data_IF_333807822077
#
_entry.id   IF_333807822077
#
_cell.length_a   1.000
_cell.length_b   1.000
_cell.length_c   1.000
_cell.angle_alpha   90.00
_cell.angle_beta   90.00
_cell.angle_gamma   90.00
#
_symmetry.space_group_name_H-M   'P 1'
#
loop_
_entity.id
_entity.type
_entity.pdbx_description
1 polymer ?
#
# COMPACT_ATOMS: atom_id res chain seq x y z
N UNK A 1 -4.62 3.07 -14.55
CA UNK A 1 -6.53 4.20 -14.66
C UNK A 1 -6.14 5.12 -13.45
N UNK A 2 -6.72 6.39 -13.21
CA UNK A 2 -6.77 7.24 -12.32
C UNK A 2 -7.75 6.70 -11.24
N UNK A 3 -7.40 6.38 -9.76
CA UNK A 3 -8.75 6.22 -8.75
C UNK A 3 -8.86 7.39 -8.67
N UNK A 4 -11.04 7.40 -8.59
CA UNK A 4 -11.58 8.03 -8.90
C UNK A 4 -11.68 8.84 -7.43
N UNK A 5 -11.38 8.69 -6.29
CA UNK A 5 -11.25 8.82 -4.70
C UNK A 5 -10.30 9.87 -4.54
N UNK A 6 -9.34 9.71 -5.04
CA UNK A 6 -7.89 10.91 -4.45
C UNK A 6 -6.60 10.23 -5.56
N UNK A 7 -7.29 10.42 -7.25
CA UNK A 7 -6.55 10.80 -8.52
C UNK A 7 -5.07 10.26 -8.52
N UNK A 8 -4.95 9.17 -7.80
CA UNK A 8 -3.96 8.49 -7.47
C UNK A 8 -3.49 6.84 -8.82
N UNK A 9 -2.99 6.82 -9.15
CA UNK A 9 -2.66 5.61 -10.06
C UNK A 9 -3.57 4.47 -9.58
N UNK A 10 -4.32 3.84 -9.92
CA UNK A 10 -5.10 2.61 -9.35
C UNK A 10 -3.30 1.44 -9.70
N UNK A 11 -3.14 0.46 -8.90
CA UNK A 11 -2.69 -0.55 -9.01
C UNK A 11 -3.37 -2.13 -9.41
N UNK A 12 -3.21 -2.98 -10.18
CA UNK A 12 -3.81 -3.98 -10.74
C UNK A 12 -3.35 -5.39 -10.10
N UNK A 13 -4.35 -5.81 -9.21
CA UNK A 13 -3.98 -6.66 -8.04
C UNK A 13 -4.90 -8.25 -8.62
N UNK A 14 -4.59 -9.25 -8.57
CA UNK A 14 -4.92 -10.21 -9.07
C UNK A 14 -5.59 -11.44 -7.78
N UNK A 15 -6.70 -11.18 -7.80
CA UNK A 15 -7.36 -12.01 -6.26
C UNK A 15 -8.44 -13.44 -7.31
N UNK A 16 -8.15 -14.34 -6.39
CA UNK A 16 -9.05 -15.57 -6.84
C UNK A 16 -9.06 -15.25 -8.69
N UNK A 17 -7.50 -15.20 -9.14
CA UNK A 17 -8.04 -15.55 -10.39
C UNK A 17 -8.56 -13.88 -11.24
N UNK A 18 -9.49 -13.60 -10.62
CA UNK A 18 -9.54 -12.11 -11.09
C UNK A 18 -8.84 -10.59 -10.86
N UNK A 19 -8.39 -10.36 -11.72
CA UNK A 19 -7.67 -8.97 -11.98
C UNK A 19 -8.65 -8.02 -11.43
N UNK A 20 -8.37 -7.20 -10.49
CA UNK A 20 -8.82 -6.56 -9.79
C UNK A 20 -8.76 -4.96 -9.67
N UNK A 21 -8.63 -3.62 -10.03
CA UNK A 21 -7.94 -2.66 -10.12
C UNK A 21 -7.82 -2.03 -8.43
N UNK A 22 -7.65 -1.79 -7.70
CA UNK A 22 -7.52 -1.13 -6.56
C UNK A 22 -6.42 0.31 -6.22
N UNK A 23 -7.28 0.75 -5.63
CA UNK A 23 -7.08 2.46 -5.31
C UNK A 23 -5.89 2.81 -4.15
N UNK A 24 -4.62 1.82 -4.40
CA UNK A 24 -3.25 1.40 -3.26
C UNK A 24 -3.32 3.09 -2.89
N UNK A 25 -3.23 3.98 -2.78
CA UNK A 25 -3.06 5.31 -2.35
C UNK A 25 -3.84 5.37 -0.94
N UNK A 26 -5.41 4.78 -1.37
CA UNK A 26 -6.33 5.34 -1.05
C UNK A 26 -7.16 3.96 -0.19
N UNK A 27 -7.58 3.13 -0.28
CA UNK A 27 -7.79 2.03 0.38
C UNK A 27 -7.14 1.39 1.24
N UNK A 28 -5.67 2.00 1.23
CA UNK A 28 -4.95 1.35 1.99
C UNK A 28 -4.37 1.98 3.27
N UNK A 29 -4.03 2.16 4.70
CA UNK A 29 -4.14 2.75 5.46
C UNK A 29 -2.66 3.33 5.51
N UNK A 30 -2.46 4.50 5.85
CA UNK A 30 -1.29 5.13 6.12
C UNK A 30 -1.08 5.28 7.46
N UNK A 31 0.45 4.24 7.63
CA UNK A 31 1.04 4.63 8.63
C UNK A 31 2.25 5.34 8.84
N UNK A 32 2.61 5.89 10.88
CA UNK A 32 3.61 6.20 10.84
C UNK A 32 4.99 5.37 11.21
N UNK A 33 6.49 5.88 11.44
CA UNK A 33 7.51 4.71 11.46
C UNK A 33 7.29 4.74 13.14
N UNK A 34 7.17 4.20 13.62
CA UNK A 34 7.34 3.43 15.37
C UNK A 34 8.33 4.79 15.51
N UNK A 35 9.39 4.71 15.41
CA UNK A 35 10.63 4.96 15.70
C UNK A 35 10.56 6.90 15.28
N UNK A 36 10.83 6.38 14.15
CA UNK A 36 11.34 8.26 13.40
C UNK A 36 9.34 9.19 13.21
N UNK A 37 8.27 8.34 13.81
CA UNK A 37 7.25 9.22 13.73
C UNK A 37 6.66 9.90 12.20
N UNK A 38 7.32 9.47 11.49
CA UNK A 38 7.27 10.45 9.79
C UNK A 38 6.54 9.27 8.95
N UNK A 39 5.85 9.79 7.76
CA UNK A 39 5.23 8.74 7.20
C UNK A 39 5.94 7.83 6.29
N UNK A 40 5.45 6.35 6.24
CA UNK A 40 6.43 5.72 5.99
C UNK A 40 5.79 5.64 4.28
N UNK A 41 6.72 5.26 3.40
CA UNK A 41 6.04 4.71 1.68
C UNK A 41 5.47 3.19 1.71
N UNK A 42 4.15 3.26 1.56
CA UNK A 42 3.26 2.05 1.21
C UNK A 42 3.40 1.31 0.19
N UNK A 43 3.59 -0.16 -0.50
CA UNK A 43 3.24 -0.56 -1.34
C UNK A 43 2.45 -1.63 -1.16
N UNK A 44 1.68 -2.00 -1.92
CA UNK A 44 1.43 -3.48 -2.35
C UNK A 44 1.56 -4.47 -2.93
N UNK A 45 2.05 -6.06 -2.55
CA UNK A 45 3.05 -6.46 -2.46
C UNK A 45 2.20 -7.89 -2.59
N UNK A 46 2.18 -9.14 -2.91
CA UNK A 46 1.94 -10.96 -3.00
C UNK A 46 0.59 -10.26 -3.58
N UNK A 47 0.70 -9.82 -5.02
CA UNK A 47 -0.56 -9.87 -5.91
C UNK A 47 -1.75 -9.19 -4.36
N UNK A 48 -1.41 -7.56 -3.99
CA UNK A 48 -2.44 -7.29 -3.00
C UNK A 48 -3.00 -7.50 -1.90
N UNK A 49 -2.18 -9.08 -1.45
CA UNK A 49 -2.45 -9.26 -0.45
C UNK A 49 -1.82 -9.31 1.01
N UNK A 50 -0.59 -8.45 0.95
CA UNK A 50 0.12 -7.80 1.62
C UNK A 50 0.47 -6.18 1.28
N UNK A 51 0.59 -5.49 2.50
CA UNK A 51 0.66 -3.95 2.66
C UNK A 51 2.60 -3.73 3.19
N UNK A 52 3.20 -3.68 2.03
CA UNK A 52 4.64 -3.35 2.76
C UNK A 52 4.69 -1.55 3.09
N UNK A 53 5.57 -1.13 4.24
CA UNK A 53 5.44 -0.27 5.04
C UNK A 53 7.21 -0.15 4.82
N UNK A 54 7.92 1.53 4.10
CA UNK A 54 9.06 1.16 4.76
C UNK A 54 8.94 2.89 5.15
N UNK A 55 10.19 2.74 6.41
CA UNK A 55 10.29 4.23 6.70
C UNK A 55 11.51 4.68 5.76
N UNK A 56 11.25 6.04 4.99
CA UNK A 56 12.04 7.14 4.08
C UNK A 56 13.57 6.81 5.07
N UNK A 57 13.77 7.53 6.57
CA UNK A 57 14.73 8.02 7.65
C UNK A 57 15.40 6.39 8.02
N UNK A 58 14.92 5.81 8.57
CA UNK A 58 15.45 4.41 9.21
C UNK A 58 15.62 3.15 8.69
N UNK A 59 14.87 3.47 7.34
CA UNK A 59 14.75 1.85 6.99
C UNK A 59 13.94 0.86 7.02
N UNK A 60 13.45 1.18 8.48
CA UNK A 60 12.44 -0.15 9.42
C UNK A 60 11.24 -0.19 8.09
N UNK A 61 11.18 -1.70 8.07
CA UNK A 61 9.91 -2.30 7.44
C UNK A 61 9.08 -2.58 8.15
N UNK A 62 7.53 -2.70 7.07
CA UNK A 62 6.73 -3.16 8.39
C UNK A 62 5.93 -4.03 7.44
N UNK A 63 5.22 -5.09 7.74
CA UNK A 63 3.83 -5.69 6.68
C UNK A 63 2.86 -6.36 6.91
N UNK A 64 1.75 -5.64 6.49
CA UNK A 64 0.14 -6.02 7.40
C UNK A 64 -0.28 -6.56 6.03
N UNK A 65 -1.51 -7.39 6.65
CA UNK A 65 -2.28 -8.19 5.73
C UNK A 65 -2.73 -7.39 5.20
N UNK A 66 -3.39 -7.10 4.20
CA UNK A 66 -4.66 -6.25 3.39
C UNK A 66 -5.96 -7.03 2.97
N UNK A 67 -5.63 -7.96 2.66
CA UNK A 67 -6.50 -8.66 2.03
C UNK A 67 -7.25 -10.20 2.95
#
# INVERSE_FOLDING_TARGET
>A
MTCPKCENPTVPVTRNGTATQVCAACDTPNRACTWCKVPMSKRLVGNGKYLHYICPKCRFQHTAKFS
#
